data_IF_235892274451
#
_entry.id   IF_235892274451
#
_cell.length_a   1.000
_cell.length_b   1.000
_cell.length_c   1.000
_cell.angle_alpha   90.00
_cell.angle_beta   90.00
_cell.angle_gamma   90.00
#
_symmetry.space_group_name_H-M   'P 1'
#
loop_
_entity.id
_entity.type
_entity.pdbx_description
1 polymer ?
#
# COMPACT_ATOMS: atom_id res chain seq x y z
N UNK A 1 50.07 41.91 42.87
CA UNK A 1 49.29 41.16 43.83
C UNK A 1 48.11 40.94 43.56
N UNK A 2 47.49 39.47 43.75
CA UNK A 2 46.18 39.16 43.01
C UNK A 2 46.11 38.46 41.81
N UNK A 3 46.31 37.48 41.56
CA UNK A 3 45.87 36.62 40.71
C UNK A 3 44.33 36.25 41.39
N UNK A 4 43.45 35.78 40.30
CA UNK A 4 42.60 34.52 39.85
C UNK A 4 42.03 34.16 38.94
N UNK A 5 42.22 33.06 38.82
CA UNK A 5 41.40 32.15 37.93
C UNK A 5 40.07 32.21 38.05
N UNK A 6 39.34 32.06 36.95
CA UNK A 6 38.38 31.26 36.60
C UNK A 6 37.78 31.15 35.17
N UNK A 7 38.22 29.49 34.99
CA UNK A 7 38.07 28.92 34.22
C UNK A 7 36.89 28.12 34.07
N UNK A 8 35.84 28.37 33.45
CA UNK A 8 34.75 27.14 33.65
C UNK A 8 34.55 26.86 32.20
N UNK A 9 34.58 25.75 32.39
CA UNK A 9 34.73 24.58 30.56
C UNK A 9 32.96 24.59 30.51
N UNK A 10 32.87 24.91 29.74
CA UNK A 10 31.68 24.87 28.63
C UNK A 10 31.74 24.86 27.29
N UNK A 11 32.50 23.93 26.87
CA UNK A 11 32.97 23.46 25.97
C UNK A 11 31.89 22.30 25.49
N UNK A 12 31.49 21.29 24.69
CA UNK A 12 30.88 20.46 23.96
C UNK A 12 29.93 19.43 24.71
N UNK A 13 29.22 20.00 24.46
CA UNK A 13 27.25 19.34 24.32
C UNK A 13 26.63 19.29 23.13
N UNK A 14 27.04 20.49 22.10
CA UNK A 14 26.57 20.56 20.54
C UNK A 14 27.47 19.57 19.50
N UNK A 15 28.39 19.40 19.76
CA UNK A 15 29.24 18.58 18.58
C UNK A 15 28.93 17.01 18.33
N UNK A 16 28.39 16.23 19.84
CA UNK A 16 28.24 14.97 19.71
C UNK A 16 26.58 14.72 18.90
N UNK A 17 26.06 15.70 19.24
CA UNK A 17 24.37 15.27 18.77
C UNK A 17 24.60 15.55 17.33
N UNK A 18 25.16 16.91 16.40
CA UNK A 18 25.49 16.69 15.28
C UNK A 18 25.56 15.24 14.27
N UNK A 19 27.08 15.17 15.20
CA UNK A 19 28.15 13.77 14.91
C UNK A 19 27.43 12.37 14.58
N UNK A 20 26.47 12.32 15.72
CA UNK A 20 25.21 11.23 15.77
C UNK A 20 24.53 11.51 14.86
N UNK A 21 23.99 12.27 14.46
CA UNK A 21 23.01 12.47 13.54
C UNK A 21 23.13 12.26 12.06
N UNK A 22 25.16 12.83 11.79
CA UNK A 22 25.26 12.77 10.76
C UNK A 22 25.93 11.12 10.39
N UNK A 23 26.32 10.34 11.25
CA UNK A 23 26.62 9.13 11.53
C UNK A 23 25.56 8.30 10.80
N UNK A 24 24.51 8.64 11.64
CA UNK A 24 22.80 8.04 11.13
C UNK A 24 22.70 7.92 9.65
N UNK A 25 22.85 9.49 9.26
CA UNK A 25 22.90 9.54 7.24
C UNK A 25 23.93 8.85 7.06
N UNK A 26 24.97 8.46 7.14
CA UNK A 26 25.68 7.26 6.57
C UNK A 26 25.89 5.91 6.00
N UNK A 27 24.75 5.42 7.02
CA UNK A 27 24.61 3.76 7.18
C UNK A 27 23.50 3.87 6.01
N UNK A 28 22.46 4.51 5.88
CA UNK A 28 21.30 4.27 4.95
C UNK A 28 21.47 4.44 3.74
N UNK A 29 21.85 3.72 2.52
CA UNK A 29 21.74 3.58 1.20
C UNK A 29 19.94 4.01 0.67
N UNK A 30 19.59 5.06 0.89
CA UNK A 30 18.18 5.31 0.24
C UNK A 30 17.73 5.29 -1.47
N UNK A 31 17.31 3.83 -1.57
CA UNK A 31 17.08 3.29 -2.74
C UNK A 31 15.76 4.75 -3.16
N UNK A 32 15.79 5.13 -3.96
CA UNK A 32 14.46 6.15 -4.78
C UNK A 32 13.75 4.74 -5.68
N UNK A 33 12.97 4.50 -4.91
CA UNK A 33 11.39 3.52 -6.15
C UNK A 33 10.08 4.06 -6.10
N UNK A 34 9.19 3.22 -7.17
CA UNK A 34 7.99 3.87 -7.17
C UNK A 34 7.53 2.66 -7.40
N UNK A 35 6.85 2.30 -6.02
CA UNK A 35 6.17 0.77 -5.78
C UNK A 35 5.17 0.43 -4.87
N UNK A 36 4.09 0.21 -6.25
CA UNK A 36 2.40 0.01 -5.03
C UNK A 36 2.89 -0.88 -3.68
N UNK A 37 2.46 -0.73 -2.62
CA UNK A 37 2.93 -1.87 -1.61
C UNK A 37 1.17 -1.93 -0.82
N UNK A 38 0.84 -2.76 0.25
CA UNK A 38 -0.27 -3.12 1.02
C UNK A 38 0.38 -2.51 2.65
N UNK A 39 -0.41 -2.00 3.13
CA UNK A 39 0.04 -1.72 4.41
C UNK A 39 -1.13 -2.07 5.21
N UNK A 40 -0.63 -3.27 6.42
CA UNK A 40 -1.18 -3.63 7.18
C UNK A 40 -1.57 -2.58 8.60
N UNK A 41 -2.72 -1.53 8.72
CA UNK A 41 -2.75 -0.55 9.95
C UNK A 41 -3.91 -1.01 10.45
N UNK A 42 -3.93 -0.99 12.21
CA UNK A 42 -5.16 -0.73 12.67
C UNK A 42 -6.68 -1.00 12.16
N UNK A 43 -6.69 -0.02 11.16
CA UNK A 43 -7.60 0.20 10.21
C UNK A 43 -8.13 -0.74 9.43
N UNK A 44 -7.03 -1.36 8.94
CA UNK A 44 -6.87 -2.91 8.22
C UNK A 44 -6.11 -2.36 6.78
N UNK A 45 -6.32 -3.27 5.40
CA UNK A 45 -5.39 -3.19 4.90
C UNK A 45 -5.58 -2.09 3.90
N UNK A 46 -4.37 -1.21 3.28
CA UNK A 46 -4.64 -0.64 2.69
C UNK A 46 -3.47 0.02 1.61
N UNK A 47 -3.79 0.71 0.29
CA UNK A 47 -2.56 0.61 -0.23
C UNK A 47 -1.70 1.68 -0.62
N UNK A 48 -0.39 1.86 -0.72
CA UNK A 48 0.50 3.44 -0.27
C UNK A 48 1.42 3.01 -1.28
N UNK A 49 2.06 4.07 -1.70
CA UNK A 49 3.10 4.50 -2.70
C UNK A 49 4.44 4.57 -1.87
N UNK A 50 5.26 3.02 -2.44
CA UNK A 50 7.03 3.64 -2.01
C UNK A 50 7.39 4.46 -2.43
N UNK A 51 7.94 5.82 -1.78
CA UNK A 51 9.24 6.32 -2.63
C UNK A 51 10.39 6.38 -2.59
N UNK A 52 10.56 6.16 -1.25
CA UNK A 52 12.03 5.53 -1.38
C UNK A 52 12.15 4.01 -0.39
N UNK A 53 13.13 3.09 0.17
CA UNK A 53 13.31 2.43 1.08
C UNK A 53 14.91 2.25 1.48
N UNK A 54 15.29 1.82 2.75
CA UNK A 54 16.42 1.86 2.94
C UNK A 54 16.47 0.43 4.08
N UNK A 55 17.20 -0.41 4.81
CA UNK A 55 17.32 -1.33 5.62
C UNK A 55 16.80 -0.93 6.63
N UNK A 56 16.79 0.19 7.20
CA UNK A 56 15.90 0.68 8.81
C UNK A 56 14.97 1.17 8.29
N UNK A 57 13.93 1.27 7.47
CA UNK A 57 12.68 2.08 6.83
C UNK A 57 12.20 2.65 5.91
N UNK A 58 11.11 3.11 5.43
CA UNK A 58 10.96 3.69 4.09
C UNK A 58 9.82 4.69 4.42
N UNK A 59 9.69 5.57 3.26
CA UNK A 59 8.68 6.40 2.94
C UNK A 59 7.73 6.63 2.09
N UNK A 60 6.59 6.45 2.13
CA UNK A 60 5.23 6.20 1.25
C UNK A 60 4.45 7.58 1.43
N UNK A 61 3.55 7.58 0.60
CA UNK A 61 2.36 8.32 0.02
C UNK A 61 1.41 7.28 0.97
N UNK A 62 0.73 7.45 1.30
CA UNK A 62 -0.59 7.20 1.91
C UNK A 62 -2.16 8.12 1.91
N UNK A 63 -3.43 7.61 1.96
CA UNK A 63 -4.59 8.49 1.88
C UNK A 63 -5.37 8.02 3.29
N UNK A 64 -5.04 7.61 4.17
CA UNK A 64 -5.50 7.14 5.29
C UNK A 64 -4.88 8.32 6.27
N UNK A 65 -5.44 8.22 7.47
CA UNK A 65 -4.74 9.34 9.03
C UNK A 65 -4.19 7.90 9.59
N UNK A 66 -2.82 8.34 9.57
CA UNK A 66 -1.98 7.62 10.32
C UNK A 66 -1.62 8.91 11.36
N UNK A 67 -1.07 8.21 12.66
CA UNK A 67 -0.70 8.81 13.29
C UNK A 67 0.86 8.51 13.87
N UNK A 68 1.89 9.30 14.49
CA UNK A 68 3.15 9.05 15.11
C UNK A 68 2.74 7.78 16.06
N UNK A 69 3.98 7.33 15.76
CA UNK A 69 3.77 5.90 16.50
C UNK A 69 2.74 4.95 16.35
N UNK A 70 2.08 5.26 15.38
CA UNK A 70 0.97 4.09 14.37
C UNK A 70 1.84 2.55 14.27
N UNK A 71 1.96 1.52 14.48
CA UNK A 71 1.99 0.15 14.44
C UNK A 71 1.71 0.09 12.66
N UNK A 72 2.81 -0.60 11.62
CA UNK A 72 2.02 -0.96 10.57
C UNK A 72 3.01 -2.28 10.22
N UNK A 73 2.60 -2.36 8.69
CA UNK A 73 3.15 -3.77 8.34
C UNK A 73 3.57 -3.50 6.68
N UNK A 74 4.65 -2.91 6.36
CA UNK A 74 4.55 -3.01 4.31
C UNK A 74 4.78 -4.31 4.13
N UNK A 75 3.85 -4.77 2.98
CA UNK A 75 3.60 -5.95 2.36
C UNK A 75 3.83 -5.71 1.04
N UNK A 76 5.36 -6.31 0.41
CA UNK A 76 5.91 -5.68 -0.68
C UNK A 76 4.98 -7.14 -1.94
N UNK A 77 4.79 -6.96 -3.08
CA UNK A 77 4.59 -7.31 -4.29
C UNK A 77 5.38 -9.20 -4.13
N UNK A 78 6.53 -9.01 -3.74
CA UNK A 78 7.57 -10.25 -3.51
C UNK A 78 6.97 -10.67 -2.48
N UNK A 79 5.72 -10.41 -1.46
CA UNK A 79 5.59 -11.03 -0.24
C UNK A 79 5.89 -11.32 0.61
N UNK A 80 7.17 -10.42 0.64
CA UNK A 80 8.01 -9.71 2.35
C UNK A 80 7.55 -8.67 2.99
N UNK A 81 7.34 -8.82 3.77
CA UNK A 81 6.91 -7.75 4.97
C UNK A 81 7.60 -7.50 5.55
N UNK A 82 7.54 -6.17 6.14
CA UNK A 82 8.44 -5.58 7.24
C UNK A 82 7.24 -4.62 7.82
N UNK A 83 7.86 -4.76 9.58
CA UNK A 83 7.07 -4.58 10.26
C UNK A 83 7.57 -3.42 10.86
N UNK A 84 6.97 -2.43 11.50
CA UNK A 84 7.41 -0.95 12.20
C UNK A 84 6.58 0.01 12.63
N UNK A 85 6.79 1.26 12.79
CA UNK A 85 6.17 2.58 13.16
C UNK A 85 6.32 3.88 12.48
N UNK A 86 5.33 4.41 12.26
CA UNK A 86 5.17 6.00 12.21
C UNK A 86 6.23 6.84 12.77
N UNK A 87 7.35 6.93 12.40
CA UNK A 87 8.12 8.18 12.89
C UNK A 87 7.89 9.66 12.28
N UNK A 88 7.27 9.74 11.42
CA UNK A 88 6.85 11.32 10.81
C UNK A 88 6.22 11.24 10.10
N UNK A 89 5.22 12.25 9.77
CA UNK A 89 4.08 12.68 9.10
C UNK A 89 4.19 13.78 8.65
N UNK A 90 4.01 14.14 6.99
CA UNK A 90 3.91 15.30 6.13
C UNK A 90 2.65 15.30 5.54
N UNK A 91 1.82 16.28 5.78
CA UNK A 91 -0.09 15.92 4.37
C UNK A 91 0.11 14.39 3.90
N UNK A 92 0.35 13.93 2.85
CA UNK A 92 0.43 12.76 2.24
C UNK A 92 1.45 12.13 2.59
N UNK A 93 2.60 11.77 3.31
CA UNK A 93 3.49 11.42 2.71
C UNK A 93 3.81 10.68 4.72
N UNK A 94 4.44 9.83 4.79
CA UNK A 94 4.95 9.07 6.28
C UNK A 94 6.05 8.84 5.71
N UNK A 95 7.33 8.63 7.07
CA UNK A 95 7.84 7.60 7.30
C UNK A 95 8.05 6.86 8.28
N UNK A 96 8.27 5.02 7.85
CA UNK A 96 8.07 4.24 8.50
C UNK A 96 9.33 3.75 9.37
N UNK A 97 9.87 3.78 10.36
CA UNK A 97 10.99 3.24 10.91
C UNK A 97 10.64 1.63 10.82
N UNK A 98 11.40 0.30 10.28
CA UNK A 98 11.16 -0.86 10.32
C UNK A 98 11.73 -0.88 11.97
N UNK A 99 11.17 -2.30 12.68
CA UNK A 99 11.48 -2.85 13.89
C UNK A 99 12.52 -3.49 13.96
N UNK A 100 13.22 -4.42 12.39
CA UNK A 100 14.47 -4.67 12.11
C UNK A 100 15.12 -4.24 10.70
N UNK A 101 16.13 -4.58 10.99
CA UNK A 101 16.73 -4.05 9.49
C UNK A 101 16.14 -5.07 8.39
N UNK A 102 15.67 -4.20 7.42
CA UNK A 102 15.34 -5.12 6.08
C UNK A 102 16.47 -4.94 5.10
N UNK A 103 16.66 -6.62 4.64
CA UNK A 103 17.25 -6.64 3.21
C UNK A 103 16.17 -6.20 1.90
N UNK A 104 16.85 -4.78 1.88
CA UNK A 104 16.68 -4.00 0.69
C UNK A 104 16.01 -4.62 -0.76
N UNK A 105 17.06 -5.51 -1.06
CA UNK A 105 17.13 -6.44 -2.22
C UNK A 105 16.00 -7.64 -2.64
N UNK A 106 15.96 -7.94 -1.15
CA UNK A 106 15.08 -9.49 -1.24
C UNK A 106 13.87 -8.80 -1.13
N UNK A 107 13.47 -7.37 0.11
CA UNK A 107 12.05 -6.55 -0.11
C UNK A 107 11.29 -6.07 -1.30
N UNK A 108 12.39 -5.66 -2.43
CA UNK A 108 12.15 -5.13 -3.71
C UNK A 108 11.80 -6.54 -4.64
N UNK A 109 12.11 -7.59 -4.21
CA UNK A 109 12.35 -8.75 -5.10
C UNK A 109 13.37 -8.50 -5.84
N UNK A 110 14.55 -8.82 -6.32
CA UNK A 110 15.70 -8.98 -6.62
C UNK A 110 15.15 -8.42 -8.27
N UNK A 111 15.95 -8.10 -9.07
CA UNK A 111 15.70 -7.49 -10.38
C UNK A 111 15.69 -8.97 -11.35
N UNK A 112 15.33 -10.10 -10.39
CA UNK A 112 14.76 -10.96 -11.90
C UNK A 112 13.44 -10.51 -12.31
N UNK A 113 13.59 -10.25 -13.56
CA UNK A 113 12.75 -10.60 -15.03
C UNK A 113 11.83 -11.55 -14.62
N UNK A 114 10.37 -11.02 -14.24
CA UNK A 114 9.71 -12.55 -14.24
C UNK A 114 9.55 -13.25 -15.20
N UNK A 115 9.77 -14.42 -14.88
CA UNK A 115 9.44 -15.80 -16.33
C UNK A 115 8.55 -15.17 -17.28
N UNK A 116 9.13 -15.68 -18.22
CA UNK A 116 8.00 -14.92 -19.65
C UNK A 116 6.56 -15.53 -19.73
N UNK A 117 5.57 -14.28 -19.31
CA UNK A 117 4.35 -14.61 -19.12
C UNK A 117 3.77 -14.34 -17.46
N UNK A 118 4.77 -14.38 -16.33
CA UNK A 118 4.85 -13.97 -15.72
C UNK A 118 4.23 -12.35 -15.03
N UNK A 119 3.41 -12.45 -15.39
CA UNK A 119 3.14 -10.62 -14.26
C UNK A 119 2.58 -10.61 -13.04
N UNK A 120 3.59 -10.24 -12.27
CA UNK A 120 3.08 -10.03 -11.14
C UNK A 120 2.05 -9.49 -10.98
N UNK A 121 1.15 -9.75 -9.65
CA UNK A 121 -0.51 -9.13 -10.06
C UNK A 121 0.10 -8.32 -8.72
N UNK A 122 -1.02 -6.90 -9.61
CA UNK A 122 -0.93 -5.58 -8.07
C UNK A 122 -1.70 -6.16 -7.28
N UNK A 123 -0.89 -5.27 -5.78
CA UNK A 123 -1.29 -5.65 -4.64
C UNK A 123 -2.83 -5.46 -4.17
N UNK A 124 -3.75 -7.01 -3.71
CA UNK A 124 -5.06 -6.69 -3.47
C UNK A 124 -5.68 -6.72 -2.39
N UNK A 125 -6.52 -5.71 -2.11
CA UNK A 125 -6.88 -5.05 -0.89
C UNK A 125 -8.35 -5.79 -0.35
N UNK A 126 -8.35 -6.98 0.99
CA UNK A 126 -9.55 -7.34 1.75
C UNK A 126 -10.56 -6.27 1.29
N UNK A 127 -11.67 -5.96 1.07
CA UNK A 127 -12.66 -5.48 1.38
C UNK A 127 -14.01 -5.53 1.27
N UNK A 128 -14.88 -5.00 1.74
CA UNK A 128 -16.15 -5.61 1.53
C UNK A 128 -17.25 -4.45 1.44
N UNK A 129 -17.92 -4.87 0.12
CA UNK A 129 -18.58 -3.55 -0.06
C UNK A 129 -19.87 -3.57 -1.21
N UNK A 130 -21.12 -3.25 -1.44
CA UNK A 130 -22.26 -4.02 -2.21
C UNK A 130 -21.91 -3.22 -3.51
N UNK A 131 -22.24 -3.19 -4.29
CA UNK A 131 -22.11 -3.24 -5.84
C UNK A 131 -23.01 -3.97 -6.71
N UNK A 132 -22.68 -3.08 -7.61
CA UNK A 132 -23.94 -3.99 -9.08
C UNK A 132 -22.97 -4.12 -10.01
N UNK A 133 -23.17 -5.11 -10.83
CA UNK A 133 -22.74 -5.94 -12.06
C UNK A 133 -23.53 -6.18 -13.18
N UNK A 134 -23.52 -5.04 -14.38
CA UNK A 134 -24.06 -5.28 -15.49
C UNK A 134 -23.71 -6.53 -16.64
N UNK A 135 -24.02 -7.22 -16.91
CA UNK A 135 -23.94 -8.15 -17.92
C UNK A 135 -24.88 -8.07 -18.81
N UNK A 136 -24.60 -7.40 -20.15
CA UNK A 136 -25.33 -7.30 -21.15
C UNK A 136 -26.23 -5.64 -20.99
N UNK A 137 -27.59 -6.36 -20.85
CA UNK A 137 -29.04 -5.14 -20.68
C UNK A 137 -29.48 -5.37 -19.32
N UNK A 138 -28.89 -6.51 -18.04
CA UNK A 138 -29.02 -6.61 -16.64
C UNK A 138 -28.24 -6.35 -15.89
N UNK A 139 -28.66 -6.41 -14.45
CA UNK A 139 -28.12 -5.57 -13.19
C UNK A 139 -28.00 -6.68 -12.21
N UNK A 140 -27.58 -7.38 -11.79
CA UNK A 140 -26.98 -8.04 -10.82
C UNK A 140 -26.70 -7.17 -9.77
N UNK A 141 -27.26 -7.61 -8.12
CA UNK A 141 -26.37 -7.25 -6.85
C UNK A 141 -25.34 -8.20 -6.86
N UNK A 142 -24.08 -7.90 -6.21
CA UNK A 142 -23.09 -8.40 -5.85
C UNK A 142 -22.52 -7.80 -5.19
N UNK A 143 -21.56 -8.50 -3.98
CA UNK A 143 -21.03 -8.02 -2.96
C UNK A 143 -19.36 -8.24 -3.57
N UNK A 144 -18.78 -7.30 -3.49
CA UNK A 144 -17.20 -7.40 -3.47
C UNK A 144 -16.25 -7.40 -2.20
N UNK A 145 -15.08 -8.54 -2.58
CA UNK A 145 -14.51 -9.32 -1.28
C UNK A 145 -13.16 -8.88 -1.41
N UNK A 146 -12.57 -8.17 -2.92
CA UNK A 146 -11.11 -7.58 -2.65
C UNK A 146 -11.06 -7.16 -4.26
N UNK A 147 -10.32 -6.37 -3.78
CA UNK A 147 -10.31 -5.37 -5.26
C UNK A 147 -8.56 -5.11 -5.02
N UNK A 148 -8.25 -4.60 -6.17
CA UNK A 148 -6.53 -4.05 -6.85
C UNK A 148 -6.85 -3.22 -8.02
N UNK A 149 -5.45 -2.40 -8.33
CA UNK A 149 -5.64 -1.34 -9.05
C UNK A 149 -6.59 -2.52 -11.22
N UNK A 150 -6.26 -3.64 -10.82
CA UNK A 150 -6.58 -4.51 -12.24
C UNK A 150 -7.45 -5.34 -12.37
N UNK A 151 -8.33 -5.25 -11.03
CA UNK A 151 -9.36 -5.94 -10.83
C UNK A 151 -9.91 -6.58 -9.47
N UNK A 152 -10.88 -7.51 -9.28
CA UNK A 152 -11.56 -7.56 -7.84
C UNK A 152 -12.28 -8.86 -8.30
N UNK A 153 -12.21 -9.39 -6.84
CA UNK A 153 -13.48 -10.78 -6.55
C UNK A 153 -14.39 -10.18 -6.43
N UNK A 154 -15.87 -10.76 -6.97
CA UNK A 154 -17.07 -10.75 -6.27
C UNK A 154 -18.06 -11.66 -5.60
N UNK A 155 -18.73 -11.80 -4.87
CA UNK A 155 -19.79 -12.30 -4.98
C UNK A 155 -21.31 -12.65 -5.30
N UNK A 156 -21.85 -13.52 -5.55
CA UNK A 156 -23.56 -12.89 -5.61
C UNK A 156 -24.65 -13.97 -4.89
N UNK A 157 -25.88 -13.56 -4.50
CA UNK A 157 -26.83 -14.53 -4.05
C UNK A 157 -27.24 -15.12 -5.76
N UNK A 158 -27.29 -14.29 -6.77
CA UNK A 158 -28.23 -14.22 -7.95
C UNK A 158 -27.26 -15.35 -8.38
N UNK A 159 -27.94 -16.73 -8.78
CA UNK A 159 -26.99 -17.88 -10.00
C UNK A 159 -27.43 -17.50 -11.29
N UNK A 160 -28.39 -16.54 -11.43
CA UNK A 160 -28.50 -15.86 -13.43
C UNK A 160 -27.08 -15.47 -13.71
N UNK A 161 -26.60 -14.50 -12.59
CA UNK A 161 -25.19 -13.01 -12.85
C UNK A 161 -24.06 -14.78 -13.79
N UNK A 162 -24.66 -16.04 -12.76
CA UNK A 162 -22.81 -16.52 -13.68
C UNK A 162 -23.42 -17.03 -14.85
N UNK A 163 -24.52 -17.15 -15.55
CA UNK A 163 -24.85 -17.87 -16.74
C UNK A 163 -24.59 -16.47 -17.91
N UNK A 164 -24.50 -15.06 -17.34
CA UNK A 164 -24.47 -14.28 -17.98
C UNK A 164 -22.83 -13.68 -18.21
N UNK A 165 -22.12 -13.80 -17.20
CA UNK A 165 -20.81 -12.99 -16.75
C UNK A 165 -19.74 -13.47 -17.94
N UNK A 166 -19.67 -14.27 -18.88
CA UNK A 166 -18.91 -14.67 -20.25
C UNK A 166 -18.62 -13.25 -20.78
N UNK A 167 -19.88 -12.18 -21.17
CA UNK A 167 -19.11 -11.12 -21.67
C UNK A 167 -18.52 -10.40 -21.17
N UNK A 168 -18.62 -8.62 -22.01
CA UNK A 168 -18.45 -7.39 -21.21
C UNK A 168 -19.11 -7.35 -19.87
N UNK A 169 -18.99 -6.69 -19.11
CA UNK A 169 -19.36 -6.56 -17.52
C UNK A 169 -18.76 -4.95 -17.29
N UNK A 170 -19.90 -4.04 -16.26
CA UNK A 170 -19.21 -3.17 -15.97
C UNK A 170 -19.90 -3.59 -14.33
N UNK A 171 -18.64 -2.85 -13.30
CA UNK A 171 -18.51 -3.19 -12.06
C UNK A 171 -19.05 -1.76 -11.71
N UNK A 172 -20.40 -1.32 -11.37
CA UNK A 172 -20.57 -0.21 -9.83
C UNK A 172 -20.51 -0.48 -8.13
N UNK A 173 -19.73 0.30 -8.03
CA UNK A 173 -19.54 0.67 -6.37
C UNK A 173 -19.65 1.79 -6.27
N UNK A 174 -20.31 1.93 -4.92
CA UNK A 174 -20.88 3.56 -4.46
C UNK A 174 -19.05 4.08 -4.35
N UNK A 175 -18.74 5.48 -5.07
CA UNK A 175 -17.51 6.06 -4.55
C UNK A 175 -16.89 6.00 -5.85
N UNK A 176 -16.65 4.61 -6.75
CA UNK A 176 -16.03 4.27 -7.86
C UNK A 176 -16.61 4.75 -9.24
N UNK A 177 -16.16 5.74 -10.29
CA UNK A 177 -16.49 5.22 -11.27
C UNK A 177 -17.17 3.98 -11.99
N UNK A 178 -18.01 3.68 -12.92
CA UNK A 178 -18.44 2.28 -13.88
C UNK A 178 -17.10 1.85 -13.79
N UNK A 179 -16.83 0.30 -13.67
CA UNK A 179 -15.34 0.04 -14.54
C UNK A 179 -15.76 -1.12 -15.53
N UNK A 180 -15.55 -0.86 -16.70
CA UNK A 180 -15.46 -1.80 -17.40
C UNK A 180 -14.13 -3.19 -17.30
N UNK A 181 -14.76 -4.49 -17.53
CA UNK A 181 -13.90 -5.38 -17.68
C UNK A 181 -14.78 -6.59 -18.03
N UNK A 182 -13.93 -8.06 -17.74
CA UNK A 182 -14.54 -9.13 -18.03
C UNK A 182 -14.43 -9.96 -17.45
N UNK A 183 -15.20 -11.40 -16.74
CA UNK A 183 -14.51 -12.53 -15.90
C UNK A 183 -13.36 -13.19 -16.38
N UNK A 184 -12.71 -13.71 -15.12
CA UNK A 184 -11.21 -14.25 -15.99
C UNK A 184 -11.91 -15.30 -15.57
N UNK A 185 -12.77 -16.35 -14.29
CA UNK A 185 -13.13 -17.22 -13.78
C UNK A 185 -14.33 -17.18 -13.15
N UNK A 186 -15.04 -17.96 -12.97
CA UNK A 186 -16.36 -17.35 -12.12
C UNK A 186 -16.76 -19.45 -11.42
N UNK A 187 -17.30 -19.23 -10.23
CA UNK A 187 -17.91 -20.81 -10.03
C UNK A 187 -19.20 -20.26 -9.58
N UNK A 188 -19.96 -21.40 -8.77
CA UNK A 188 -21.45 -20.96 -8.45
C UNK A 188 -21.59 -19.68 -7.84
N UNK A 189 -20.93 -19.28 -7.03
CA UNK A 189 -20.95 -18.20 -6.20
C UNK A 189 -19.69 -16.83 -6.42
N UNK A 190 -19.21 -17.12 -7.10
CA UNK A 190 -17.67 -15.90 -6.85
C UNK A 190 -17.11 -15.94 -8.29
N UNK A 191 -16.72 -14.66 -8.58
CA UNK A 191 -16.39 -14.22 -10.11
C UNK A 191 -14.66 -13.60 -9.62
N UNK A 192 -13.66 -13.38 -10.37
CA UNK A 192 -12.40 -13.08 -10.61
C UNK A 192 -12.74 -12.04 -11.80
N UNK A 193 -12.73 -10.66 -11.65
CA UNK A 193 -12.87 -9.47 -12.93
C UNK A 193 -11.58 -9.19 -13.07
N UNK A 194 -11.32 -8.91 -14.37
CA UNK A 194 -10.31 -7.91 -14.94
C UNK A 194 -11.19 -7.27 -15.68
N UNK A 195 -9.96 -5.59 -15.12
CA UNK A 195 -10.64 -4.43 -15.48
C UNK A 195 -9.92 -4.06 -17.08
N UNK A 196 -10.55 -3.80 -17.94
CA UNK A 196 -10.33 -2.92 -19.13
C UNK A 196 -9.08 -2.37 -19.03
N UNK A 197 -8.99 -0.89 -17.99
CA UNK A 197 -8.36 0.23 -17.78
C UNK A 197 -7.64 0.04 -16.16
N UNK A 198 -7.01 0.11 -15.42
CA UNK A 198 -6.37 -0.26 -14.26
C UNK A 198 -6.78 0.81 -13.70
N UNK A 199 -7.43 0.83 -12.34
CA UNK A 199 -7.67 1.94 -11.56
C UNK A 199 -6.18 2.89 -11.11
N UNK A 200 -6.62 4.04 -11.51
CA UNK A 200 -5.53 4.96 -10.89
C UNK A 200 -5.22 4.66 -9.52
N UNK A 201 -4.13 4.49 -9.18
CA UNK A 201 -3.69 3.98 -7.71
C UNK A 201 -4.86 5.74 -6.33
N UNK A 202 -4.13 6.66 -6.80
CA UNK A 202 -4.94 7.35 -5.83
C UNK A 202 -6.16 7.38 -5.59
N UNK A 203 -7.07 7.43 -6.42
CA UNK A 203 -8.48 6.83 -6.70
C UNK A 203 -9.00 5.40 -6.01
N UNK A 204 -8.26 4.42 -6.03
CA UNK A 204 -8.53 3.24 -5.35
C UNK A 204 -8.30 3.61 -3.90
N UNK A 205 -6.82 4.08 -3.84
CA UNK A 205 -6.56 4.46 -2.52
C UNK A 205 -7.22 5.25 -1.52
N UNK A 206 -7.69 5.94 -1.91
CA UNK A 206 -8.64 7.38 -1.49
C UNK A 206 -9.80 6.35 -1.27
N UNK A 207 -10.93 5.71 -2.04
CA UNK A 207 -11.70 5.21 -2.08
C UNK A 207 -11.80 4.38 -0.99
N UNK A 208 -10.54 3.29 -0.57
CA UNK A 208 -10.64 2.32 0.12
C UNK A 208 -9.81 2.89 1.78
N UNK A 209 -9.65 4.40 1.68
CA UNK A 209 -9.53 4.73 2.92
C UNK A 209 -10.71 5.25 3.23
N UNK A 210 -11.89 5.71 2.60
CA UNK A 210 -13.24 6.26 2.91
C UNK A 210 -13.89 5.17 3.25
N UNK A 211 -14.07 3.94 2.42
CA UNK A 211 -14.49 3.25 2.94
C UNK A 211 -15.06 2.47 4.16
N UNK A 212 -13.48 2.47 5.14
CA UNK A 212 -13.46 1.98 5.99
C UNK A 212 -13.80 2.93 7.15
N UNK A 213 -14.41 4.11 7.02
CA UNK A 213 -14.45 4.85 7.96
C UNK A 213 -15.81 4.94 7.94
#
# INVERSE_FOLDING_TARGET
MFESHDDAPWGNMSSNAAAIDAERRHGARHIAVMRVAKLHTRHGEELCLVRNISSGGLMANIWSDLALGDPLTAEFKSGHRASGRVVWRRENRVGMQFDEDADVATVLGGDEDPAPGFHPRAPRINITARGRLRCGARYYAIDLRDISQGGARITSADPQVWEKIDGPIVLSVTGLPPIEGTARWHDASNAGLAFNTPIPLDMIARWIAQARR
#
